data_IF_896649535383
#
_entry.id   IF_896649535383
#
_cell.length_a   1.000
_cell.length_b   1.000
_cell.length_c   1.000
_cell.angle_alpha   90.00
_cell.angle_beta   90.00
_cell.angle_gamma   90.00
#
_symmetry.space_group_name_H-M   'P 1'
#
loop_
_entity.id
_entity.type
_entity.pdbx_description
1 polymer ?
#
# COMPACT_ATOMS: atom_id res chain seq x y z
N UNK A 1 20.18 -46.02 -12.34
CA UNK A 1 19.60 -45.79 -12.28
C UNK A 1 18.75 -45.22 -13.56
N UNK A 2 18.50 -45.51 -14.85
CA UNK A 2 17.80 -45.06 -16.22
C UNK A 2 16.48 -44.97 -14.97
N UNK A 3 15.68 -43.87 -15.87
CA UNK A 3 15.14 -43.42 -17.25
C UNK A 3 14.39 -41.94 -17.49
N UNK A 4 14.68 -41.24 -18.28
CA UNK A 4 13.67 -40.39 -18.85
C UNK A 4 12.37 -40.80 -19.34
N UNK A 5 11.41 -40.17 -18.99
CA UNK A 5 10.40 -39.65 -19.95
C UNK A 5 9.01 -39.25 -19.79
N UNK A 6 8.24 -37.74 -20.36
CA UNK A 6 7.25 -37.60 -20.20
C UNK A 6 5.84 -38.38 -19.59
N UNK A 7 4.78 -37.57 -19.46
CA UNK A 7 3.33 -37.56 -19.16
C UNK A 7 2.66 -36.39 -19.15
N UNK A 8 2.58 -35.59 -19.99
CA UNK A 8 0.86 -35.21 -20.89
C UNK A 8 0.06 -34.48 -19.26
N UNK A 9 -0.60 -33.15 -19.49
CA UNK A 9 -1.57 -32.45 -18.51
C UNK A 9 -3.08 -33.20 -18.72
N UNK A 10 -3.39 -33.18 -17.51
CA UNK A 10 -5.22 -33.13 -17.56
C UNK A 10 -5.23 -32.45 -16.44
N UNK A 11 -6.41 -31.38 -16.28
CA UNK A 11 -7.52 -31.18 -16.99
C UNK A 11 -8.40 -30.67 -15.40
N UNK A 12 -9.07 -29.59 -16.04
CA UNK A 12 -9.02 -28.66 -14.85
C UNK A 12 -10.78 -29.25 -14.02
N UNK A 13 -10.96 -28.59 -12.98
CA UNK A 13 -11.89 -28.73 -11.98
C UNK A 13 -13.40 -28.02 -12.46
N UNK A 14 -14.10 -28.86 -13.32
CA UNK A 14 -15.66 -28.82 -12.90
C UNK A 14 -16.16 -27.23 -12.75
N UNK A 15 -17.06 -27.00 -13.43
CA UNK A 15 -18.29 -26.27 -12.91
C UNK A 15 -19.59 -26.72 -13.16
N UNK A 16 -20.93 -26.65 -12.50
CA UNK A 16 -21.67 -27.80 -12.29
C UNK A 16 -22.74 -27.13 -13.60
N UNK A 17 -23.42 -27.98 -14.53
CA UNK A 17 -24.26 -28.25 -14.81
C UNK A 17 -25.37 -29.61 -15.60
N UNK A 18 -25.42 -30.55 -14.90
CA UNK A 18 -26.22 -31.61 -14.97
C UNK A 18 -27.49 -31.75 -16.06
N UNK A 19 -27.13 -32.13 -17.37
CA UNK A 19 -28.42 -32.15 -18.08
C UNK A 19 -29.34 -33.73 -17.65
N UNK A 20 -29.98 -33.59 -17.20
CA UNK A 20 -31.06 -34.40 -17.37
C UNK A 20 -31.53 -34.83 -18.44
N UNK A 21 -31.50 -36.18 -19.06
CA UNK A 21 -31.96 -36.92 -19.88
C UNK A 21 -32.84 -37.73 -19.06
N UNK A 22 -33.79 -38.01 -19.57
CA UNK A 22 -34.73 -39.37 -18.90
C UNK A 22 -36.63 -39.47 -19.31
N UNK A 23 -36.32 -39.87 -20.58
CA UNK A 23 -36.76 -40.90 -21.27
C UNK A 23 -38.68 -40.93 -20.78
N UNK A 24 -39.39 -41.38 -22.04
CA UNK A 24 -40.96 -42.13 -21.87
C UNK A 24 -42.02 -41.73 -21.86
N UNK A 25 -42.58 -40.85 -23.07
CA UNK A 25 -43.71 -40.87 -23.21
C UNK A 25 -44.93 -41.78 -23.52
N UNK A 26 -45.87 -42.89 -22.63
CA UNK A 26 -46.72 -43.61 -23.49
C UNK A 26 -48.14 -42.79 -23.50
N UNK A 27 -48.70 -42.10 -24.64
CA UNK A 27 -50.29 -41.89 -24.81
C UNK A 27 -50.49 -42.35 -26.10
N UNK A 28 -51.28 -43.20 -25.83
CA UNK A 28 -52.59 -44.04 -26.91
C UNK A 28 -52.91 -42.39 -28.25
N UNK A 29 -53.01 -43.45 -29.27
CA UNK A 29 -53.35 -43.00 -30.41
C UNK A 29 -54.66 -42.78 -30.37
N UNK A 30 -56.07 -41.85 -30.35
CA UNK A 30 -57.15 -42.27 -31.72
C UNK A 30 -57.53 -41.53 -32.61
N UNK A 31 -57.65 -42.10 -33.88
CA UNK A 31 -58.41 -41.77 -35.30
C UNK A 31 -57.93 -40.03 -35.89
N UNK A 32 -57.96 -39.64 -37.14
CA UNK A 32 -58.42 -39.00 -37.68
C UNK A 32 -59.40 -38.79 -38.70
N UNK A 33 -59.49 -37.55 -39.30
CA UNK A 33 -60.17 -37.67 -40.73
C UNK A 33 -60.10 -36.26 -41.31
N UNK A 34 -59.11 -36.17 -42.46
CA UNK A 34 -59.45 -34.70 -43.19
C UNK A 34 -58.74 -33.62 -43.40
N UNK A 35 -58.57 -33.48 -44.85
CA UNK A 35 -58.11 -32.57 -45.52
C UNK A 35 -56.97 -31.32 -45.62
N UNK A 36 -56.17 -31.51 -46.49
CA UNK A 36 -55.85 -30.32 -47.01
C UNK A 36 -54.46 -30.42 -46.81
N UNK A 37 -53.56 -30.75 -47.86
CA UNK A 37 -52.07 -30.15 -48.21
C UNK A 37 -51.81 -29.14 -48.34
N UNK A 38 -51.02 -28.40 -46.79
CA UNK A 38 -50.16 -27.19 -46.54
C UNK A 38 -48.68 -27.67 -46.38
N UNK A 39 -48.19 -27.25 -47.81
CA UNK A 39 -46.77 -27.48 -48.19
C UNK A 39 -45.76 -27.00 -46.84
N UNK A 40 -44.59 -27.69 -45.95
CA UNK A 40 -43.94 -26.80 -44.87
C UNK A 40 -42.90 -26.17 -45.61
N UNK A 41 -43.20 -24.86 -45.64
CA UNK A 41 -42.46 -23.79 -45.65
C UNK A 41 -41.36 -23.56 -45.03
N UNK A 42 -40.21 -23.89 -45.19
CA UNK A 42 -39.54 -23.86 -44.72
C UNK A 42 -38.56 -22.56 -44.40
N UNK A 43 -38.90 -21.57 -44.24
CA UNK A 43 -38.20 -20.21 -44.18
C UNK A 43 -37.35 -20.06 -41.89
N UNK A 44 -36.19 -20.04 -42.45
CA UNK A 44 -35.43 -19.62 -41.03
C UNK A 44 -35.71 -18.12 -40.79
N UNK A 45 -36.88 -17.95 -39.85
CA UNK A 45 -37.13 -16.95 -39.52
C UNK A 45 -35.67 -16.18 -39.08
N UNK A 46 -34.83 -15.41 -39.93
CA UNK A 46 -33.81 -14.66 -39.86
C UNK A 46 -34.31 -13.28 -38.82
N UNK A 47 -34.17 -13.36 -37.31
CA UNK A 47 -34.03 -12.73 -36.31
C UNK A 47 -33.30 -11.49 -36.67
N UNK A 48 -33.78 -10.26 -37.10
CA UNK A 48 -32.89 -9.25 -37.84
C UNK A 48 -32.08 -9.16 -36.57
N UNK A 49 -31.05 -8.42 -36.35
CA UNK A 49 -30.16 -8.34 -35.31
C UNK A 49 -30.90 -7.22 -34.07
N UNK A 50 -31.10 -7.25 -33.35
CA UNK A 50 -31.79 -6.06 -32.04
C UNK A 50 -30.70 -5.14 -32.48
N UNK A 51 -31.40 -4.24 -32.60
CA UNK A 51 -29.88 -2.87 -32.69
C UNK A 51 -29.77 -2.60 -31.13
N UNK A 52 -28.92 -2.72 -30.83
CA UNK A 52 -28.30 -2.37 -29.44
C UNK A 52 -27.60 -1.35 -29.78
N UNK A 53 -28.41 -0.12 -30.43
CA UNK A 53 -27.92 1.34 -30.61
C UNK A 53 -27.32 2.14 -29.62
N UNK A 54 -28.02 1.93 -28.34
CA UNK A 54 -27.63 2.63 -26.99
C UNK A 54 -26.69 1.86 -26.13
N UNK A 55 -26.57 0.98 -26.12
CA UNK A 55 -25.48 0.48 -25.24
C UNK A 55 -24.03 0.13 -25.56
N UNK A 56 -23.52 1.17 -26.63
CA UNK A 56 -22.22 1.22 -27.10
C UNK A 56 -22.40 2.60 -26.64
N UNK A 57 -23.16 3.17 -26.13
CA UNK A 57 -23.20 4.85 -26.20
C UNK A 57 -22.90 4.93 -24.55
N UNK A 58 -23.61 3.95 -24.05
CA UNK A 58 -24.14 3.74 -22.67
C UNK A 58 -22.38 3.48 -22.13
N UNK A 59 -21.75 2.25 -22.73
CA UNK A 59 -20.42 2.41 -22.34
C UNK A 59 -19.33 2.70 -22.25
N UNK A 60 -19.38 3.75 -24.07
CA UNK A 60 -18.44 4.46 -24.17
C UNK A 60 -18.72 5.92 -23.23
N UNK A 61 -19.73 5.78 -22.80
CA UNK A 61 -19.71 6.97 -21.51
C UNK A 61 -19.76 6.69 -20.41
N UNK A 62 -19.52 5.48 -20.17
CA UNK A 62 -19.14 4.94 -18.65
C UNK A 62 -17.38 4.55 -18.82
N UNK A 63 -17.46 4.21 -20.04
CA UNK A 63 -15.33 4.21 -20.06
C UNK A 63 -14.45 5.73 -20.22
N UNK A 64 -15.29 6.55 -21.05
CA UNK A 64 -15.16 7.86 -20.78
C UNK A 64 -15.19 8.44 -19.53
N UNK A 65 -15.38 8.24 -18.88
CA UNK A 65 -16.01 9.07 -17.11
C UNK A 65 -15.19 8.24 -16.71
N UNK A 66 -14.85 6.88 -16.38
CA UNK A 66 -13.94 6.50 -15.94
C UNK A 66 -11.92 6.96 -16.13
N UNK A 67 -11.60 7.00 -17.39
CA UNK A 67 -10.56 7.73 -17.93
C UNK A 67 -10.21 9.18 -17.48
N UNK A 68 -11.23 10.20 -17.47
CA UNK A 68 -11.25 11.18 -16.68
C UNK A 68 -10.93 10.99 -15.61
N UNK A 69 -11.86 10.49 -14.63
CA UNK A 69 -11.41 10.15 -13.22
C UNK A 69 -10.66 9.82 -12.95
N UNK A 70 -9.52 8.89 -13.92
CA UNK A 70 -8.13 8.26 -13.33
C UNK A 70 -7.06 9.49 -13.68
N UNK A 71 -7.21 9.82 -15.04
CA UNK A 71 -6.67 11.09 -15.59
C UNK A 71 -6.66 11.77 -14.23
N UNK A 72 -7.73 12.47 -13.72
CA UNK A 72 -7.56 13.44 -12.75
C UNK A 72 -7.02 13.28 -11.28
N UNK A 73 -7.47 11.58 -11.05
CA UNK A 73 -6.54 11.06 -9.55
C UNK A 73 -5.23 11.12 -9.98
N UNK A 74 -4.60 11.43 -11.34
CA UNK A 74 -3.21 10.74 -11.74
C UNK A 74 -2.21 12.38 -11.64
N UNK A 75 -3.20 12.82 -11.14
CA UNK A 75 -2.60 14.67 -11.07
C UNK A 75 -2.11 14.52 -9.52
N UNK A 76 -2.82 14.26 -8.55
CA UNK A 76 -2.46 14.67 -7.27
C UNK A 76 -1.55 13.31 -6.50
N UNK A 77 -1.19 12.46 -7.33
CA UNK A 77 -1.22 11.21 -6.77
C UNK A 77 0.43 10.89 -7.17
N UNK A 78 1.42 10.53 -6.32
CA UNK A 78 2.83 10.23 -6.62
C UNK A 78 2.91 8.88 -6.81
N UNK A 79 3.55 8.65 -8.23
CA UNK A 79 4.33 8.20 -8.92
C UNK A 79 4.67 6.57 -8.11
N UNK A 80 3.87 5.54 -8.38
CA UNK A 80 4.17 3.68 -7.48
C UNK A 80 5.82 3.34 -7.48
N UNK A 81 6.03 3.27 -6.53
CA UNK A 81 7.27 2.81 -6.07
C UNK A 81 8.42 3.89 -5.97
N UNK A 82 7.99 4.70 -5.54
CA UNK A 82 8.63 6.18 -4.51
C UNK A 82 8.85 5.79 -3.23
N UNK A 83 9.78 6.25 -2.75
CA UNK A 83 10.14 5.98 -1.09
C UNK A 83 10.45 7.30 -1.17
N UNK A 84 10.33 7.77 0.49
CA UNK A 84 11.13 9.22 1.38
C UNK A 84 11.52 8.55 2.70
N UNK A 85 13.32 8.76 2.57
CA UNK A 85 13.56 8.26 3.87
C UNK A 85 13.43 6.60 4.02
N UNK A 86 13.17 5.44 3.07
CA UNK A 86 12.91 4.21 2.99
C UNK A 86 11.25 3.87 3.16
N UNK A 87 10.86 4.66 3.74
CA UNK A 87 9.14 4.80 3.48
C UNK A 87 8.46 4.73 1.88
N UNK A 88 7.41 3.65 1.71
CA UNK A 88 7.16 3.77 0.50
C UNK A 88 6.05 4.84 0.30
N UNK A 89 5.74 5.03 -0.22
CA UNK A 89 4.81 6.59 -0.33
C UNK A 89 4.02 6.72 -1.88
N UNK A 90 4.53 5.57 -2.78
CA UNK A 90 3.51 5.53 -4.14
C UNK A 90 2.07 5.02 -4.38
N UNK A 91 1.37 5.94 -4.90
CA UNK A 91 0.29 6.18 -4.98
C UNK A 91 -0.48 6.71 -3.85
N UNK A 92 0.30 7.31 -2.51
CA UNK A 92 -0.20 8.54 -2.01
C UNK A 92 -0.44 10.12 -2.14
N UNK A 93 -1.73 10.36 -1.47
CA UNK A 93 -1.21 12.04 -2.13
C UNK A 93 0.11 12.51 -1.12
N UNK A 94 0.64 13.99 -2.05
CA UNK A 94 1.51 14.85 -0.87
C UNK A 94 1.14 14.85 0.86
N UNK A 95 0.03 15.22 1.37
CA UNK A 95 -0.16 15.31 2.22
C UNK A 95 -0.15 13.52 3.40
N UNK A 96 -1.02 12.67 2.83
CA UNK A 96 -0.94 11.43 3.19
C UNK A 96 0.60 10.42 3.04
N UNK A 97 1.33 11.03 2.32
CA UNK A 97 2.52 10.75 2.01
C UNK A 97 3.45 11.15 3.16
N UNK A 98 3.23 12.67 3.51
CA UNK A 98 4.31 13.33 4.47
C UNK A 98 4.03 12.93 6.40
N UNK A 99 2.25 12.10 6.31
CA UNK A 99 1.60 12.04 7.66
C UNK A 99 2.35 10.43 7.82
N UNK A 100 2.67 9.52 6.49
CA UNK A 100 2.99 7.97 6.52
C UNK A 100 4.38 8.12 6.91
N UNK A 101 5.10 8.87 6.35
CA UNK A 101 6.89 9.28 6.83
C UNK A 101 6.72 9.57 8.47
N UNK A 102 6.23 10.60 8.85
CA UNK A 102 6.14 11.35 10.12
C UNK A 102 5.69 9.68 11.08
N UNK A 103 4.69 9.32 10.62
CA UNK A 103 4.38 8.38 11.97
C UNK A 103 5.24 7.10 11.88
N UNK A 104 5.93 6.83 10.75
CA UNK A 104 6.60 6.20 10.65
C UNK A 104 8.19 6.54 11.72
N UNK A 105 8.55 7.66 11.20
CA UNK A 105 9.74 7.98 11.96
C UNK A 105 9.40 8.12 13.73
N UNK A 106 8.00 8.77 14.06
CA UNK A 106 7.84 8.32 15.48
C UNK A 106 7.74 7.17 16.16
N UNK A 107 7.14 6.42 15.61
CA UNK A 107 7.02 5.35 16.00
C UNK A 107 8.45 4.19 15.91
N UNK A 108 9.14 4.41 15.08
CA UNK A 108 10.56 4.17 14.90
C UNK A 108 10.67 3.57 16.08
N UNK A 109 10.98 2.22 17.07
CA UNK A 109 12.01 1.85 18.11
C UNK A 109 13.34 1.74 17.79
N UNK A 110 13.83 1.92 19.12
CA UNK A 110 15.41 2.08 19.40
C UNK A 110 15.43 0.97 21.15
N UNK A 111 16.04 0.02 20.93
CA UNK A 111 16.18 -0.98 22.08
C UNK A 111 17.97 0.10 22.35
N UNK A 112 17.92 0.00 23.53
CA UNK A 112 19.03 1.09 24.50
C UNK A 112 19.66 -0.44 25.16
N UNK A 113 20.67 -1.27 24.61
CA UNK A 113 21.73 -1.90 24.44
C UNK A 113 22.84 -2.15 25.27
N UNK A 114 22.83 -2.35 27.04
CA UNK A 114 23.44 -1.82 27.85
C UNK A 114 22.99 -2.56 29.18
N UNK A 115 23.62 -1.82 30.60
CA UNK A 115 22.92 -1.91 31.75
C UNK A 115 21.93 -1.76 31.97
N UNK A 116 21.25 -0.55 31.00
CA UNK A 116 19.70 -0.33 31.09
C UNK A 116 18.70 -1.36 30.34
N UNK A 117 19.25 -2.55 30.45
CA UNK A 117 18.26 -3.94 30.41
C UNK A 117 17.37 -3.73 29.13
N UNK A 118 17.46 -3.49 28.02
CA UNK A 118 16.61 -3.97 27.10
C UNK A 118 15.05 -2.81 26.68
N UNK A 119 15.68 -1.67 27.42
CA UNK A 119 14.33 -0.90 27.71
C UNK A 119 14.13 -0.32 25.96
N UNK A 120 13.14 0.26 25.75
CA UNK A 120 12.62 1.14 24.27
C UNK A 120 12.68 2.01 24.51
N UNK A 121 13.13 2.88 23.34
CA UNK A 121 12.66 4.72 23.34
C UNK A 121 12.18 4.58 21.95
N UNK A 122 11.32 5.84 21.66
CA UNK A 122 10.81 5.72 20.12
C UNK A 122 11.47 6.73 19.73
N UNK A 123 11.36 7.24 18.52
CA UNK A 123 11.85 8.39 17.75
C UNK A 123 10.77 9.50 18.02
N UNK A 124 9.81 9.40 18.99
CA UNK A 124 8.71 10.45 19.13
C UNK A 124 9.66 11.18 20.88
N UNK A 125 10.20 9.75 21.52
CA UNK A 125 10.68 10.47 22.77
C UNK A 125 11.76 11.02 22.36
N UNK A 126 12.67 10.61 21.29
CA UNK A 126 14.09 11.08 21.25
C UNK A 126 13.75 12.92 20.55
N UNK A 127 12.66 12.72 20.00
CA UNK A 127 12.20 14.28 19.68
C UNK A 127 13.15 14.31 17.65
N UNK A 128 12.95 13.20 17.34
CA UNK A 128 13.40 13.28 15.91
C UNK A 128 12.20 14.03 15.24
N UNK A 129 12.75 14.82 14.26
CA UNK A 129 12.37 15.34 13.28
C UNK A 129 13.02 15.33 11.64
N UNK A 130 11.93 15.21 10.90
CA UNK A 130 12.32 15.19 9.49
C UNK A 130 11.35 16.30 9.10
N UNK A 131 11.63 17.09 7.58
CA UNK A 131 10.52 17.90 6.67
C UNK A 131 9.81 17.06 6.06
N UNK A 132 8.80 16.25 6.51
CA UNK A 132 8.44 15.16 5.75
C UNK A 132 7.16 15.68 4.37
N UNK A 133 6.62 17.09 4.78
CA UNK A 133 5.93 17.67 3.73
C UNK A 133 6.75 18.28 2.99
N UNK A 134 7.92 19.01 3.21
CA UNK A 134 8.99 19.36 1.64
C UNK A 134 9.68 18.27 1.05
N UNK A 135 10.14 17.05 1.59
CA UNK A 135 9.86 15.91 0.98
C UNK A 135 8.97 15.23 -0.04
N UNK A 136 7.67 15.18 0.64
CA UNK A 136 6.72 14.32 0.10
C UNK A 136 6.15 15.60 -1.23
N UNK A 137 6.18 16.44 -0.98
CA UNK A 137 5.93 18.03 -2.15
C UNK A 137 7.03 17.51 -3.13
N UNK A 138 8.53 17.25 -2.95
CA UNK A 138 9.18 16.99 -3.78
C UNK A 138 9.35 15.44 -4.50
N UNK A 139 9.23 14.79 -3.94
CA UNK A 139 8.75 13.31 -4.00
C UNK A 139 7.32 13.27 -5.52
N UNK A 140 6.12 14.60 -4.86
CA UNK A 140 5.22 14.51 -6.21
C UNK A 140 5.88 15.42 -7.34
N UNK A 141 6.63 16.29 -7.14
CA UNK A 141 7.28 17.40 -8.29
C UNK A 141 7.75 16.49 -9.34
N UNK A 142 8.88 15.01 -8.61
CA UNK A 142 9.99 14.38 -9.22
C UNK A 142 9.22 13.87 -10.06
N UNK A 143 8.25 13.08 -9.22
CA UNK A 143 7.84 11.68 -9.68
C UNK A 143 5.91 11.98 -9.44
N UNK A 144 5.38 12.65 -10.14
CA UNK A 144 4.12 12.39 -10.16
C UNK A 144 3.03 11.06 -11.31
N UNK A 145 2.44 10.53 -10.43
CA UNK A 145 1.79 9.42 -11.27
C UNK A 145 1.48 9.55 -12.43
N UNK A 146 1.51 10.34 -13.25
CA UNK A 146 1.29 11.11 -14.45
C UNK A 146 2.02 10.59 -15.80
N UNK A 147 3.12 10.75 -15.03
CA UNK A 147 4.22 10.43 -15.50
C UNK A 147 5.13 8.99 -15.48
N UNK A 148 4.78 8.14 -16.43
CA UNK A 148 5.15 6.95 -16.38
C UNK A 148 6.62 6.64 -16.50
N UNK A 149 7.30 7.68 -16.82
CA UNK A 149 8.58 7.40 -16.97
C UNK A 149 9.56 7.64 -15.48
N UNK A 150 9.28 8.44 -14.76
CA UNK A 150 8.69 8.82 -13.63
C UNK A 150 8.58 7.60 -12.23
N UNK A 151 7.90 6.27 -12.74
CA UNK A 151 8.09 5.73 -11.95
C UNK A 151 9.00 4.52 -11.59
N UNK A 152 9.03 4.31 -10.59
CA UNK A 152 9.85 2.93 -10.29
C UNK A 152 11.12 4.38 -9.72
N UNK A 153 11.49 5.07 -9.32
CA UNK A 153 12.21 5.84 -8.85
C UNK A 153 13.05 5.71 -7.88
N UNK A 154 14.19 6.46 -7.57
CA UNK A 154 15.72 6.00 -7.01
C UNK A 154 15.01 6.71 -5.82
N UNK A 155 15.02 5.87 -4.18
CA UNK A 155 14.46 6.67 -2.91
C UNK A 155 14.85 8.26 -2.71
N UNK A 156 14.01 8.89 -2.69
CA UNK A 156 14.46 10.27 -1.72
C UNK A 156 15.20 10.16 -0.47
N UNK A 157 16.30 10.11 0.31
CA UNK A 157 17.00 10.71 1.83
C UNK A 157 16.31 11.76 2.17
N UNK A 158 16.06 11.42 3.38
CA UNK A 158 15.96 12.11 4.13
C UNK A 158 16.80 12.66 5.13
N UNK A 159 16.85 14.10 5.80
CA UNK A 159 17.60 14.33 6.66
C UNK A 159 16.80 14.50 8.39
N UNK A 160 17.44 13.33 9.02
CA UNK A 160 16.61 13.53 9.90
C UNK A 160 17.48 14.39 11.17
N UNK A 161 16.69 15.63 12.08
CA UNK A 161 17.34 16.20 13.18
C UNK A 161 17.33 15.61 14.05
N UNK A 162 17.54 15.67 15.29
CA UNK A 162 17.47 15.13 17.21
C UNK A 162 17.11 16.41 17.89
N UNK A 163 15.91 16.59 18.54
CA UNK A 163 15.81 17.52 19.81
C UNK A 163 17.04 17.18 20.74
N UNK A 164 18.21 17.60 20.72
CA UNK A 164 18.99 17.23 21.74
C UNK A 164 18.17 17.39 23.41
N UNK A 165 17.74 18.29 23.72
CA UNK A 165 17.13 18.42 25.07
C UNK A 165 16.07 17.09 25.59
N UNK A 166 15.55 17.36 24.35
CA UNK A 166 14.16 16.38 24.16
C UNK A 166 14.81 14.54 24.78
N UNK A 167 15.96 14.53 23.44
CA UNK A 167 16.42 13.21 23.93
C UNK A 167 17.11 13.10 24.41
N UNK A 168 18.11 14.44 25.36
CA UNK A 168 18.74 13.91 26.84
C UNK A 168 17.78 13.61 28.10
N UNK A 169 16.91 14.01 27.95
CA UNK A 169 15.47 14.25 29.20
C UNK A 169 15.00 12.63 28.66
N UNK A 170 14.99 12.21 27.65
CA UNK A 170 14.00 10.44 27.26
C UNK A 170 15.24 9.42 27.76
N UNK A 171 16.52 9.74 27.32
CA UNK A 171 17.60 8.64 27.70
C UNK A 171 17.98 9.15 29.15
N UNK A 172 17.88 10.13 29.67
CA UNK A 172 18.13 9.89 31.41
C UNK A 172 17.19 9.58 32.28
N UNK A 173 15.91 9.64 31.56
CA UNK A 173 14.81 8.81 32.53
C UNK A 173 14.55 7.38 32.40
N UNK A 174 15.88 6.93 31.19
CA UNK A 174 15.40 5.32 30.92
C UNK A 174 16.04 5.04 31.52
N UNK A 175 17.73 5.71 31.31
CA UNK A 175 18.77 4.91 31.79
C UNK A 175 19.96 5.83 32.73
N UNK A 176 19.04 5.87 34.03
CA UNK A 176 19.71 7.17 34.97
C UNK A 176 21.30 6.58 34.95
N UNK A 177 21.82 5.05 35.15
CA UNK A 177 22.70 4.67 35.73
C UNK A 177 23.97 5.06 35.14
N UNK A 178 23.32 5.19 33.60
CA UNK A 178 24.42 6.00 32.75
C UNK A 178 24.98 7.29 32.83
N UNK A 179 24.43 8.11 33.33
CA UNK A 179 24.54 9.99 33.60
C UNK A 179 25.25 9.64 34.80
N UNK A 180 26.43 10.43 34.77
CA UNK A 180 26.91 11.15 36.02
C UNK A 180 26.27 12.67 36.21
N UNK A 181 26.10 13.05 37.25
CA UNK A 181 25.42 14.86 37.62
C UNK A 181 26.70 15.07 37.57
N UNK A 182 26.43 16.35 36.86
CA UNK A 182 28.14 17.66 36.94
C UNK A 182 27.61 17.49 38.90
N UNK A 183 29.06 17.51 39.57
CA UNK A 183 29.33 17.97 41.08
C UNK A 183 29.95 19.23 40.91
N UNK A 184 29.21 20.22 41.39
CA UNK A 184 29.85 21.27 41.63
C UNK A 184 31.37 21.40 42.44
N UNK A 185 31.88 22.99 42.15
CA UNK A 185 32.89 22.77 42.89
C UNK A 185 32.92 23.46 43.92
N UNK A 186 33.48 23.25 44.80
CA UNK A 186 33.43 23.70 45.93
C UNK A 186 34.79 24.32 46.45
N UNK A 187 34.84 25.33 47.49
CA UNK A 187 35.68 26.40 47.93
C UNK A 187 35.58 26.42 49.64
N UNK A 188 36.96 25.81 50.33
CA UNK A 188 36.63 25.62 51.30
C UNK A 188 37.89 26.36 52.15
N UNK A 189 37.63 26.92 53.33
CA UNK A 189 38.63 27.75 54.22
C UNK A 189 39.31 26.31 55.16
N UNK A 190 40.69 26.43 54.59
CA UNK A 190 41.58 25.56 55.58
C UNK A 190 42.68 26.36 56.12
N UNK A 191 42.49 27.43 57.71
CA UNK A 191 42.72 28.46 58.63
C UNK A 191 43.68 29.31 57.73
N UNK A 192 44.57 29.52 56.61
CA UNK A 192 45.59 30.27 56.13
C UNK A 192 45.16 30.38 55.08
N UNK A 193 44.30 29.78 54.52
CA UNK A 193 43.79 29.68 53.03
C UNK A 193 43.16 29.08 52.50
N UNK A 194 42.27 29.37 50.41
CA UNK A 194 41.35 28.35 50.28
C UNK A 194 42.06 27.66 49.75
N UNK A 195 41.53 26.16 50.08
CA UNK A 195 41.45 24.87 49.26
C UNK A 195 40.17 24.57 48.19
N UNK A 196 40.40 24.68 46.88
CA UNK A 196 39.38 24.79 45.55
C UNK A 196 39.19 23.12 45.36
N UNK A 197 38.19 21.92 45.28
CA UNK A 197 38.02 21.34 45.02
C UNK A 197 37.35 21.42 43.80
N UNK A 198 38.13 20.88 42.47
CA UNK A 198 37.34 21.25 40.72
C UNK A 198 36.13 20.50 40.66
N UNK A 199 35.23 20.54 39.96
CA UNK A 199 33.59 20.32 39.29
C UNK A 199 33.87 18.88 38.86
N UNK A 200 33.39 18.07 38.78
CA UNK A 200 33.39 16.61 38.04
C UNK A 200 32.35 16.47 37.28
#
# INVERSE_FOLDING_TARGET
MHVTDLATAAGAPTEENSIVDGTDATTEAATGDGAGDRHAEWAPSEDAPRKKRHIGRWVGIGLGVLVLGLGAASTILIAPGTAIAGVQVGGMTPGAAAEAVSNHLNAMQVTLTGEGGGKHVTGSDLGAHIDATKLADKAFADHPMWNITSWMSAPIAGTITLDDRAAEHALRAQVPTVYQDATDATVAFQGTGYAATPAK
#
